data_IF_729161421095
#
_entry.id   IF_729161421095
#
_cell.length_a   1.000
_cell.length_b   1.000
_cell.length_c   1.000
_cell.angle_alpha   90.00
_cell.angle_beta   90.00
_cell.angle_gamma   90.00
#
_symmetry.space_group_name_H-M   'P 1'
#
loop_
_entity.id
_entity.type
_entity.pdbx_description
1 polymer ?
#
# COMPACT_ATOMS: atom_id res chain seq x y z
N UNK A 1 -25.98 0.98 1.82
CA UNK A 1 -24.58 1.92 1.51
C UNK A 1 -22.99 0.65 1.60
N UNK A 2 -23.52 -0.20 0.04
CA UNK A 2 -22.11 -0.30 -0.73
C UNK A 2 -22.79 -0.13 -2.40
N UNK A 3 -23.37 0.79 -2.26
CA UNK A 3 -24.40 1.40 -3.91
C UNK A 3 -23.73 1.71 -4.79
N UNK A 4 -22.30 1.72 -4.91
CA UNK A 4 -21.42 2.17 -5.44
C UNK A 4 -21.10 1.05 -6.62
N UNK A 5 -21.48 -0.06 -6.58
CA UNK A 5 -20.70 -0.97 -7.22
C UNK A 5 -22.00 -1.72 -8.42
N UNK A 6 -23.25 -0.93 -8.53
CA UNK A 6 -24.11 -1.12 -9.42
C UNK A 6 -24.67 -1.46 -11.13
N UNK A 7 -23.25 -1.56 -11.62
CA UNK A 7 -23.42 -2.29 -12.87
C UNK A 7 -22.19 -3.18 -13.83
N UNK A 8 -21.68 -3.55 -12.37
CA UNK A 8 -20.86 -4.67 -13.01
C UNK A 8 -21.56 -6.19 -13.06
N UNK A 9 -20.88 -6.95 -14.10
CA UNK A 9 -21.37 -8.58 -14.34
C UNK A 9 -20.78 -9.39 -15.02
N UNK A 10 -19.99 -10.91 -14.96
CA UNK A 10 -20.52 -11.20 -15.99
C UNK A 10 -19.88 -12.99 -15.34
N UNK A 11 -20.24 -14.22 -15.91
CA UNK A 11 -19.82 -15.32 -15.45
C UNK A 11 -19.83 -16.32 -16.91
N UNK A 12 -19.45 -17.30 -16.74
CA UNK A 12 -19.01 -18.67 -15.95
C UNK A 12 -17.65 -19.40 -16.43
N UNK A 13 -17.22 -20.19 -15.60
CA UNK A 13 -16.04 -21.29 -15.56
C UNK A 13 -16.39 -22.37 -16.88
N UNK A 14 -15.31 -22.71 -17.80
CA UNK A 14 -15.20 -23.54 -18.41
C UNK A 14 -13.71 -24.38 -18.42
N UNK A 15 -13.53 -26.37 -17.86
CA UNK A 15 -12.86 -27.23 -18.18
C UNK A 15 -11.05 -26.97 -17.67
N UNK A 16 -11.07 -27.94 -16.70
CA UNK A 16 -9.51 -28.10 -16.53
C UNK A 16 -9.56 -28.92 -17.43
N UNK A 17 -8.46 -28.91 -18.46
CA UNK A 17 -7.78 -30.51 -18.74
C UNK A 17 -6.20 -30.68 -18.58
N UNK A 18 -6.31 -31.94 -18.02
CA UNK A 18 -4.91 -32.06 -17.73
C UNK A 18 -3.96 -33.18 -18.41
N UNK A 19 -3.30 -32.71 -18.87
CA UNK A 19 -1.79 -33.42 -20.17
C UNK A 19 -0.98 -33.82 -18.93
N UNK A 20 0.01 -35.27 -19.03
CA UNK A 20 1.11 -35.01 -18.44
C UNK A 20 2.14 -35.16 -18.66
N UNK A 21 3.29 -34.45 -17.86
CA UNK A 21 4.97 -34.74 -17.64
C UNK A 21 5.74 -34.48 -16.25
N UNK A 22 6.16 -35.63 -15.28
CA UNK A 22 6.94 -35.10 -14.46
C UNK A 22 6.98 -33.34 -13.92
N UNK A 23 6.48 -33.12 -12.51
CA UNK A 23 5.72 -32.38 -12.12
C UNK A 23 4.64 -31.99 -11.64
N UNK A 24 4.26 -32.13 -10.24
CA UNK A 24 3.29 -31.74 -10.23
C UNK A 24 2.53 -30.69 -10.32
N UNK A 25 1.03 -30.28 -10.86
CA UNK A 25 1.09 -29.28 -11.19
C UNK A 25 1.39 -28.02 -9.74
N UNK A 26 2.15 -26.91 -11.13
CA UNK A 26 2.79 -25.66 -10.27
C UNK A 26 1.48 -24.92 -9.71
N UNK A 27 1.21 -24.99 -8.02
CA UNK A 27 -0.41 -24.52 -7.34
C UNK A 27 0.12 -23.04 -8.12
N UNK A 28 -0.96 -22.75 -8.43
CA UNK A 28 -0.76 -21.50 -9.31
C UNK A 28 -0.53 -20.28 -8.27
N UNK A 29 0.95 -19.73 -8.59
CA UNK A 29 1.42 -19.32 -7.11
C UNK A 29 1.97 -17.70 -6.85
N UNK A 30 0.89 -17.34 -8.23
CA UNK A 30 0.82 -15.93 -8.59
C UNK A 30 -0.91 -16.00 -8.80
N UNK A 31 -1.55 -14.55 -7.93
CA UNK A 31 -2.70 -14.64 -7.83
C UNK A 31 -3.19 -13.69 -9.37
N UNK A 32 -4.42 -13.36 -9.69
CA UNK A 32 -4.71 -12.73 -10.35
C UNK A 32 -5.18 -10.88 -10.15
N UNK A 33 -5.34 -10.01 -11.35
CA UNK A 33 -5.91 -8.32 -10.74
C UNK A 33 -4.36 -7.97 -9.97
N UNK A 34 -4.32 -6.50 -9.45
CA UNK A 34 -3.81 -6.28 -8.90
C UNK A 34 -3.67 -6.60 -7.61
N UNK A 35 -2.89 -7.87 -7.53
CA UNK A 35 -2.56 -9.13 -6.02
C UNK A 35 -1.27 -9.44 -6.16
N UNK A 36 -1.52 -9.43 -4.68
CA UNK A 36 0.20 -9.96 -3.88
C UNK A 36 -0.40 -11.51 -3.40
N UNK A 37 -0.10 -12.97 -3.62
CA UNK A 37 -0.64 -13.75 -2.68
C UNK A 37 0.39 -14.26 -1.80
N UNK A 38 0.26 -14.35 -0.50
CA UNK A 38 1.46 -14.39 0.91
C UNK A 38 0.80 -15.83 1.52
N UNK A 39 2.12 -16.77 1.19
CA UNK A 39 1.56 -18.18 1.43
C UNK A 39 1.91 -18.37 2.80
N UNK A 40 1.63 -19.19 3.62
CA UNK A 40 1.71 -19.60 4.77
C UNK A 40 3.60 -19.68 5.38
N UNK A 41 3.89 -20.31 4.14
CA UNK A 41 5.62 -19.98 4.62
C UNK A 41 6.56 -18.92 4.49
N UNK A 42 5.89 -17.49 4.39
CA UNK A 42 6.38 -16.44 4.23
C UNK A 42 6.65 -16.44 2.60
N UNK A 43 6.50 -17.16 1.71
CA UNK A 43 6.90 -16.78 0.71
C UNK A 43 5.57 -16.08 -0.40
N UNK A 44 6.12 -14.88 -0.77
CA UNK A 44 5.50 -13.64 -1.49
C UNK A 44 5.38 -13.42 -3.10
N UNK A 45 4.14 -14.00 -3.53
CA UNK A 45 4.26 -13.69 -4.91
C UNK A 45 3.39 -12.72 -5.83
N UNK A 46 3.92 -12.13 -6.97
CA UNK A 46 2.53 -10.84 -6.90
C UNK A 46 1.88 -11.12 -8.14
N UNK A 47 0.96 -10.85 -8.92
CA UNK A 47 0.47 -11.02 -10.08
C UNK A 47 0.67 -10.28 -10.90
N UNK A 48 0.96 -11.07 -12.29
CA UNK A 48 1.03 -10.12 -13.79
C UNK A 48 0.93 -9.08 -14.00
N UNK A 49 -0.20 -9.29 -13.42
CA UNK A 49 -0.93 -7.66 -13.57
C UNK A 49 -0.11 -6.18 -12.81
N UNK A 50 -0.09 -6.62 -11.49
CA UNK A 50 0.79 -5.43 -10.90
C UNK A 50 2.18 -5.75 -11.01
N UNK A 51 3.26 -6.82 -11.54
CA UNK A 51 4.49 -6.71 -12.33
C UNK A 51 4.46 -5.98 -13.09
N UNK A 52 3.12 -5.73 -14.20
CA UNK A 52 3.58 -4.92 -15.37
C UNK A 52 2.60 -3.37 -15.16
N UNK A 53 2.05 -3.04 -13.92
CA UNK A 53 1.64 -1.91 -13.90
C UNK A 53 2.56 -1.03 -13.04
N UNK A 54 3.13 -1.50 -12.11
CA UNK A 54 4.06 -0.89 -11.33
C UNK A 54 5.69 -1.21 -11.58
N UNK A 55 6.16 -1.65 -12.84
CA UNK A 55 7.68 -2.10 -13.56
C UNK A 55 8.36 -3.08 -12.15
N UNK A 56 7.72 -3.95 -11.62
CA UNK A 56 8.30 -4.46 -10.57
C UNK A 56 9.39 -5.89 -10.81
N UNK A 57 9.82 -5.90 -12.45
CA UNK A 57 10.34 -7.28 -12.73
C UNK A 57 12.04 -6.82 -12.80
N UNK A 58 12.50 -7.81 -12.78
CA UNK A 58 14.01 -7.48 -12.38
C UNK A 58 14.12 -6.92 -14.30
N UNK A 59 15.18 -6.00 -14.34
CA UNK A 59 15.72 -5.30 -15.00
C UNK A 59 17.12 -5.87 -15.23
N UNK A 60 17.72 -5.74 -16.44
CA UNK A 60 18.97 -6.10 -17.09
C UNK A 60 19.62 -5.20 -15.53
N UNK A 61 21.55 -6.28 -15.20
CA UNK A 61 22.25 -5.75 -13.98
C UNK A 61 22.52 -4.22 -14.61
N UNK A 62 22.71 -2.87 -14.24
CA UNK A 62 23.39 -1.73 -14.15
C UNK A 62 24.45 -1.61 -14.58
N UNK A 63 24.99 -0.70 -15.88
CA UNK A 63 26.44 -0.68 -15.78
C UNK A 63 26.83 0.02 -14.67
N UNK A 64 28.21 0.07 -14.78
CA UNK A 64 29.28 0.77 -13.91
C UNK A 64 29.02 2.27 -13.73
N UNK A 65 28.48 2.79 -12.80
CA UNK A 65 27.68 3.87 -12.57
C UNK A 65 26.49 4.41 -12.60
N UNK A 66 25.84 3.47 -13.48
CA UNK A 66 24.49 3.11 -13.13
C UNK A 66 23.39 3.13 -12.07
N UNK A 67 22.28 3.69 -11.55
CA UNK A 67 21.51 2.80 -10.84
C UNK A 67 20.17 2.02 -11.37
N UNK A 68 20.29 1.28 -10.29
CA UNK A 68 19.01 -0.12 -10.77
C UNK A 68 17.67 0.44 -10.98
N UNK A 69 16.90 0.03 -12.39
CA UNK A 69 15.63 0.67 -12.49
C UNK A 69 14.85 -0.25 -11.87
N UNK A 70 13.47 -0.02 -12.29
CA UNK A 70 11.99 -0.58 -11.54
C UNK A 70 11.88 0.02 -10.46
N UNK A 71 10.85 -0.67 -9.61
CA UNK A 71 10.26 -0.34 -8.40
C UNK A 71 10.14 -1.64 -7.03
N UNK A 72 9.99 -1.27 -6.43
CA UNK A 72 9.41 -2.19 -5.37
C UNK A 72 8.58 -1.48 -4.36
N UNK A 73 8.24 -1.91 -3.04
CA UNK A 73 7.37 -1.64 -2.33
C UNK A 73 7.75 -1.16 -1.12
N UNK A 74 6.78 -0.30 -0.58
CA UNK A 74 6.44 0.09 0.92
C UNK A 74 5.03 -0.60 1.16
N UNK A 75 5.48 -1.51 2.28
CA UNK A 75 4.53 -1.81 3.20
C UNK A 75 4.28 -1.17 4.45
N UNK A 76 3.07 -0.73 4.82
CA UNK A 76 2.98 0.57 6.04
C UNK A 76 1.74 -0.05 6.83
N UNK A 77 1.54 -0.35 8.20
CA UNK A 77 0.84 0.01 8.93
C UNK A 77 0.57 1.20 9.60
N UNK A 78 -0.48 1.45 9.19
CA UNK A 78 -1.31 2.66 9.66
C UNK A 78 -1.52 3.27 10.96
N UNK A 79 -1.02 2.09 11.73
CA UNK A 79 -0.82 2.85 13.16
C UNK A 79 0.69 3.36 13.30
N UNK A 80 0.99 3.04 12.89
CA UNK A 80 2.81 3.84 12.30
C UNK A 80 3.03 4.65 11.94
N UNK A 81 1.31 5.07 11.08
CA UNK A 81 2.16 6.04 10.00
C UNK A 81 0.82 6.96 10.05
N UNK A 82 0.15 8.08 11.12
CA UNK A 82 -0.68 8.59 11.58
C UNK A 82 -1.00 9.64 10.59
N UNK A 83 -0.55 10.24 9.83
CA UNK A 83 -0.80 10.76 8.28
C UNK A 83 -1.66 10.11 7.48
N UNK A 84 -1.95 8.91 7.59
CA UNK A 84 -2.64 7.98 6.88
C UNK A 84 -3.88 7.59 7.55
N UNK A 85 -5.10 8.62 8.03
CA UNK A 85 -5.86 8.64 8.44
C UNK A 85 -7.44 7.66 7.83
N UNK A 86 -7.68 6.70 8.55
CA UNK A 86 -8.43 5.87 8.18
C UNK A 86 -9.51 5.47 9.51
N UNK A 87 -10.51 5.24 9.24
CA UNK A 87 -11.45 4.98 10.68
C UNK A 87 -11.02 3.22 10.80
N UNK A 88 -10.61 2.86 10.68
CA UNK A 88 -9.73 1.13 11.13
C UNK A 88 -8.39 1.12 10.54
N UNK A 89 -7.75 0.40 11.36
CA UNK A 89 -5.99 0.28 11.23
C UNK A 89 -6.00 -0.73 10.38
N UNK A 90 -5.30 -1.06 9.24
CA UNK A 90 -5.17 -1.13 7.92
C UNK A 90 -3.71 -1.53 7.70
N UNK A 91 -3.13 -2.38 6.56
CA UNK A 91 -2.01 -1.97 5.85
C UNK A 91 -2.36 -1.49 4.32
N UNK A 92 -1.34 -0.33 4.28
CA UNK A 92 -1.33 0.43 3.13
C UNK A 92 0.25 -0.28 2.47
N UNK A 93 -0.02 0.24 0.96
CA UNK A 93 1.31 -0.06 0.36
C UNK A 93 1.62 1.10 -0.80
N UNK A 94 3.22 1.51 -0.96
CA UNK A 94 3.12 2.33 -1.74
C UNK A 94 4.68 2.18 -2.82
N UNK A 95 4.53 2.18 -4.19
CA UNK A 95 5.77 1.94 -4.41
C UNK A 95 6.95 3.03 -4.63
N UNK A 96 7.81 2.26 -4.76
CA UNK A 96 9.13 2.52 -4.44
C UNK A 96 10.16 2.46 -5.59
N UNK A 97 10.84 3.18 -5.69
CA UNK A 97 12.22 3.14 -7.10
C UNK A 97 13.07 2.15 -6.03
N UNK A 98 13.45 0.77 -6.80
CA UNK A 98 14.48 -0.09 -6.58
C UNK A 98 15.78 0.53 -5.84
N UNK A 99 16.41 2.00 -6.23
CA UNK A 99 17.60 2.04 -6.14
C UNK A 99 17.18 2.73 -4.44
N UNK A 100 15.86 3.39 -4.09
CA UNK A 100 16.36 3.61 -2.46
C UNK A 100 15.55 2.65 -1.76
N UNK A 101 16.04 3.41 -0.53
CA UNK A 101 15.55 1.83 1.03
C UNK A 101 14.85 1.96 0.79
N UNK A 102 13.75 0.86 0.92
CA UNK A 102 12.67 -0.27 0.53
C UNK A 102 12.83 -1.60 1.09
N UNK A 103 11.21 -1.72 1.57
CA UNK A 103 11.02 -3.69 1.58
C UNK A 103 11.08 -3.73 0.53
N UNK A 104 11.82 -4.96 0.59
CA UNK A 104 11.91 -5.67 -0.93
C UNK A 104 10.89 -6.77 -0.45
N UNK A 105 9.58 -6.92 -1.12
CA UNK A 105 8.91 -8.15 -1.06
C UNK A 105 8.80 -9.14 -1.47
N UNK A 106 10.22 -9.09 -2.99
CA UNK A 106 10.60 -9.76 -3.99
C UNK A 106 11.95 -10.46 -3.68
N UNK A 107 12.36 -11.42 -4.14
CA UNK A 107 13.61 -12.08 -3.91
C UNK A 107 14.94 -10.80 -4.83
N UNK A 108 16.08 -11.23 -4.56
CA UNK A 108 17.54 -10.97 -5.53
C UNK A 108 17.22 -11.72 -6.57
N UNK A 109 16.97 -11.40 -7.48
CA UNK A 109 18.01 -12.28 -8.78
C UNK A 109 19.38 -12.08 -8.92
N UNK A 110 20.30 -12.83 -9.68
CA UNK A 110 21.39 -13.28 -9.99
C UNK A 110 21.39 -13.04 -11.49
N UNK A 111 22.26 -12.68 -12.08
CA UNK A 111 22.49 -12.09 -13.48
C UNK A 111 23.43 -13.40 -14.25
N UNK A 112 22.90 -13.31 -15.89
CA UNK A 112 23.39 -14.01 -16.72
C UNK A 112 25.17 -13.50 -16.79
N UNK A 113 26.20 -13.75 -17.87
CA UNK A 113 27.05 -13.06 -18.45
C UNK A 113 26.91 -12.02 -19.59
N UNK A 114 25.60 -12.46 -20.11
CA UNK A 114 25.06 -10.86 -20.72
C UNK A 114 24.47 -9.87 -20.14
N UNK A 115 24.56 -9.90 -19.02
CA UNK A 115 23.98 -9.02 -17.76
C UNK A 115 22.15 -9.34 -17.63
N UNK A 116 21.43 -10.12 -18.59
CA UNK A 116 20.29 -10.61 -18.09
C UNK A 116 19.74 -10.84 -16.70
N UNK A 117 18.83 -10.44 -16.44
CA UNK A 117 18.36 -11.37 -15.15
C UNK A 117 18.13 -13.31 -15.15
N UNK A 118 18.87 -13.84 -14.14
CA UNK A 118 18.65 -15.71 -14.20
C UNK A 118 16.91 -15.58 -13.57
N UNK A 119 16.07 -15.32 -13.47
CA UNK A 119 15.17 -15.70 -13.18
C UNK A 119 13.56 -14.53 -13.19
N UNK A 120 12.53 -14.23 -12.88
CA UNK A 120 11.90 -13.70 -13.23
C UNK A 120 10.78 -13.35 -11.39
N UNK A 121 10.80 -11.92 -11.09
CA UNK A 121 9.69 -11.99 -9.61
C UNK A 121 8.57 -12.68 -9.49
N UNK A 122 8.04 -13.14 -10.80
CA UNK A 122 6.66 -14.00 -10.86
C UNK A 122 7.60 -15.35 -10.53
N UNK A 123 8.40 -15.87 -10.88
CA UNK A 123 8.99 -17.61 -10.02
C UNK A 123 9.32 -17.36 -8.85
N UNK A 124 10.13 -16.25 -8.14
CA UNK A 124 10.54 -16.37 -6.61
C UNK A 124 10.04 -15.75 -5.83
N UNK A 125 9.19 -16.59 -4.67
CA UNK A 125 8.60 -16.04 -3.85
C UNK A 125 9.95 -15.78 -2.92
N UNK A 126 9.90 -14.15 -2.11
CA UNK A 126 10.70 -13.85 -1.23
C UNK A 126 10.16 -14.37 -0.20
N UNK A 127 10.42 -14.57 1.18
CA UNK A 127 10.53 -15.21 2.72
C UNK A 127 10.50 -14.18 3.61
N UNK A 128 11.78 -13.67 3.06
CA UNK A 128 12.38 -12.63 4.03
C UNK A 128 11.34 -11.63 5.06
N UNK A 129 10.59 -10.80 4.57
CA UNK A 129 10.02 -9.68 4.96
C UNK A 129 8.30 -10.73 5.39
N UNK A 130 8.15 -11.50 4.59
CA UNK A 130 7.00 -12.42 4.32
C UNK A 130 6.49 -12.74 5.99
N UNK A 131 7.58 -14.29 6.24
CA UNK A 131 7.59 -14.72 7.60
C UNK A 131 8.31 -13.88 8.83
N UNK A 132 8.86 -12.72 9.05
CA UNK A 132 9.21 -12.45 10.00
C UNK A 132 7.74 -11.01 10.27
N UNK A 133 7.51 -10.01 9.23
CA UNK A 133 6.65 -9.07 9.41
C UNK A 133 5.41 -8.93 9.03
N UNK A 134 5.33 -9.87 7.58
CA UNK A 134 4.28 -9.56 6.99
C UNK A 134 2.55 -10.66 7.50
N UNK A 135 3.07 -11.64 8.10
CA UNK A 135 2.34 -12.55 7.96
C UNK A 135 1.75 -12.33 9.46
N UNK A 136 2.65 -12.20 10.49
CA UNK A 136 2.19 -11.00 11.73
C UNK A 136 1.31 -9.68 11.52
N UNK A 137 1.81 -9.23 10.79
CA UNK A 137 0.45 -7.86 10.46
C UNK A 137 -0.55 -8.06 10.08
N UNK A 138 -0.58 -9.46 8.73
CA UNK A 138 -1.78 -9.79 8.51
C UNK A 138 -2.98 -10.72 9.92
N UNK A 139 -2.43 -11.21 10.00
CA UNK A 139 -2.77 -12.45 11.86
C UNK A 139 -3.16 -11.20 12.64
N UNK A 140 -2.54 -10.07 12.69
CA UNK A 140 -3.01 -9.33 14.22
C UNK A 140 -3.61 -8.20 13.37
N UNK A 141 -3.84 -7.66 12.22
CA UNK A 141 -4.58 -6.46 12.06
C UNK A 141 -5.88 -7.06 11.33
N UNK A 142 -6.43 -8.08 10.92
CA UNK A 142 -7.34 -8.91 10.02
C UNK A 142 -7.74 -9.72 10.62
N UNK A 143 -6.93 -10.88 11.03
CA UNK A 143 -7.48 -12.50 12.61
C UNK A 143 -7.27 -13.13 11.81
N UNK A 144 -6.73 -13.34 10.59
CA UNK A 144 -6.92 -14.57 9.33
C UNK A 144 -5.68 -14.89 9.73
N UNK A 145 -5.83 -16.66 10.20
CA UNK A 145 -4.60 -17.85 10.81
C UNK A 145 -3.92 -18.01 9.55
N UNK A 146 -2.52 -18.50 9.51
CA UNK A 146 -2.12 -19.36 8.34
C UNK A 146 -1.84 -20.31 9.17
N UNK A 147 -2.07 -21.38 8.26
CA UNK A 147 -2.28 -23.13 8.88
C UNK A 147 -1.08 -23.16 8.96
N UNK A 148 -0.11 -23.96 10.40
CA UNK A 148 0.44 -24.36 10.37
C UNK A 148 1.45 -25.48 10.02
N UNK A 149 2.48 -25.64 10.49
CA UNK A 149 3.08 -27.19 9.67
C UNK A 149 2.18 -28.72 10.33
N UNK A 150 1.39 -28.39 11.79
CA UNK A 150 1.06 -29.59 12.50
C UNK A 150 -0.27 -29.07 13.01
N UNK A 151 -0.81 -28.04 12.20
CA UNK A 151 -2.60 -28.08 12.24
C UNK A 151 -2.70 -27.75 10.53
N UNK A 152 -4.12 -28.40 10.84
CA UNK A 152 -5.16 -28.78 9.20
C UNK A 152 -6.09 -27.46 9.18
N UNK A 153 -6.19 -26.65 10.27
CA UNK A 153 -7.13 -25.22 10.25
C UNK A 153 -5.82 -24.48 9.77
N UNK A 154 -6.98 -23.23 9.18
CA UNK A 154 -6.14 -21.77 8.56
C UNK A 154 -5.91 -21.82 7.07
N UNK A 155 -5.29 -20.92 6.75
CA UNK A 155 -5.26 -20.78 5.29
C UNK A 155 -4.23 -20.97 4.96
N UNK A 156 -3.81 -21.61 3.85
CA UNK A 156 -2.56 -22.15 3.09
C UNK A 156 -2.29 -20.68 2.64
N UNK A 157 -2.67 -19.87 2.07
CA UNK A 157 -2.15 -18.31 1.67
C UNK A 157 -3.28 -18.07 1.44
N UNK A 158 -2.74 -16.22 1.65
CA UNK A 158 -3.68 -15.21 1.25
C UNK A 158 -3.65 -14.31 0.33
N UNK A 159 -4.27 -14.13 -0.20
CA UNK A 159 -4.43 -12.83 -1.47
C UNK A 159 -4.59 -11.11 -1.40
N UNK A 160 -3.75 -10.53 -1.66
CA UNK A 160 -3.68 -9.07 -0.67
C UNK A 160 -3.82 -8.40 -1.97
N UNK A 161 -5.12 -7.49 -1.80
CA UNK A 161 -5.61 -6.40 -3.12
C UNK A 161 -4.78 -5.35 -2.62
N UNK A 162 -4.73 -4.79 -4.08
CA UNK A 162 -4.35 -3.28 -4.16
C UNK A 162 -5.34 -2.79 -4.88
N UNK A 163 -5.71 -2.02 -3.50
CA UNK A 163 -7.46 -1.53 -3.79
C UNK A 163 -6.83 0.29 -3.72
N UNK A 164 -7.52 1.20 -4.77
CA UNK A 164 -7.13 2.32 -4.98
C UNK A 164 -8.56 3.32 -4.11
N UNK A 165 -8.43 4.42 -4.00
CA UNK A 165 -9.50 5.15 -3.50
C UNK A 165 -10.91 4.89 -4.21
N UNK A 166 -11.79 4.13 -3.24
CA UNK A 166 -13.02 3.86 -3.94
C UNK A 166 -13.81 4.93 -4.68
N UNK A 167 -13.48 6.45 -4.53
CA UNK A 167 -14.68 7.44 -5.13
C UNK A 167 -14.05 7.87 -6.15
N UNK A 168 -12.51 7.43 -6.18
CA UNK A 168 -11.77 7.92 -7.65
C UNK A 168 -11.19 6.94 -8.17
N UNK A 169 -11.34 6.15 -7.61
CA UNK A 169 -10.61 4.71 -8.51
C UNK A 169 -8.83 4.79 -8.66
N UNK A 170 -8.46 6.30 -8.29
CA UNK A 170 -6.83 6.12 -8.34
C UNK A 170 -6.12 6.31 -6.42
N UNK A 171 -4.84 5.75 -6.79
CA UNK A 171 -4.50 5.46 -5.37
C UNK A 171 -4.73 6.94 -4.49
N UNK A 172 -4.23 7.01 -3.44
CA UNK A 172 -4.58 7.96 -2.00
C UNK A 172 -2.89 9.42 -2.67
N UNK A 173 -3.13 10.34 -2.86
CA UNK A 173 -1.62 11.09 -2.51
C UNK A 173 -2.00 12.05 -1.19
N UNK A 174 -0.92 12.07 -1.00
CA UNK A 174 -1.02 13.33 0.68
C UNK A 174 -1.55 14.18 0.64
N UNK A 175 -2.41 14.37 1.24
CA UNK A 175 -2.91 15.64 1.69
C UNK A 175 -2.39 17.27 1.70
N UNK A 176 -3.37 18.18 1.21
CA UNK A 176 -3.00 19.43 0.95
C UNK A 176 -1.68 19.65 0.48
N UNK A 177 -1.47 19.51 -0.82
CA UNK A 177 -0.92 19.82 -1.73
C UNK A 177 0.95 19.34 -1.33
N UNK A 178 0.51 18.42 0.04
CA UNK A 178 2.22 17.92 0.25
C UNK A 178 2.79 16.78 -0.72
N UNK A 179 4.18 17.36 -1.18
CA UNK A 179 4.77 16.46 -2.16
C UNK A 179 5.63 15.50 -1.35
N UNK A 180 6.17 15.75 0.32
CA UNK A 180 7.36 15.24 0.93
C UNK A 180 6.26 14.03 2.19
N UNK A 181 6.90 13.06 2.71
CA UNK A 181 6.38 12.10 4.32
C UNK A 181 7.61 11.68 4.83
N UNK A 182 7.12 11.19 5.94
CA UNK A 182 8.19 10.41 6.28
C UNK A 182 7.35 9.07 6.69
N UNK A 183 7.82 8.49 6.22
CA UNK A 183 7.28 6.80 6.03
C UNK A 183 8.52 5.80 7.14
N UNK A 184 7.48 5.61 8.39
CA UNK A 184 7.96 4.79 9.21
C UNK A 184 8.99 3.19 9.12
N UNK A 185 9.64 3.16 9.00
CA UNK A 185 10.45 1.55 9.05
C UNK A 185 11.51 1.26 9.85
N UNK A 186 11.13 -0.37 10.22
CA UNK A 186 11.73 -0.76 11.08
C UNK A 186 13.28 -1.31 10.81
N UNK A 187 14.45 -1.20 11.64
CA UNK A 187 15.49 -1.76 11.38
C UNK A 187 15.72 -2.87 11.44
N UNK A 188 16.14 -4.03 10.44
CA UNK A 188 16.14 -5.15 10.25
C UNK A 188 17.66 -5.69 10.42
N UNK A 189 18.07 -5.51 10.96
CA UNK A 189 19.98 -5.56 10.91
C UNK A 189 20.75 -4.66 11.77
N UNK A 190 22.01 -4.94 12.22
CA UNK A 190 22.84 -3.88 12.99
C UNK A 190 22.44 -3.88 14.55
N UNK A 191 23.14 -2.90 15.49
CA UNK A 191 22.94 -2.84 16.77
C UNK A 191 21.14 -2.63 16.57
N UNK A 192 20.86 -1.62 16.14
CA UNK A 192 19.09 -1.27 16.27
C UNK A 192 18.30 -1.95 15.37
N UNK A 193 18.34 -3.07 15.37
CA UNK A 193 17.43 -4.42 14.93
C UNK A 193 16.23 -4.14 15.79
N UNK A 194 15.46 -4.09 15.17
CA UNK A 194 13.80 -3.81 15.80
C UNK A 194 13.69 -2.41 16.03
N UNK A 195 14.48 -1.35 16.14
CA UNK A 195 13.89 0.27 16.16
C UNK A 195 13.20 0.61 14.84
N UNK A 196 11.84 1.31 15.16
CA UNK A 196 11.71 2.37 13.94
C UNK A 196 12.36 3.17 13.87
N UNK A 197 12.87 3.75 12.78
CA UNK A 197 13.13 4.67 12.25
C UNK A 197 11.96 5.42 10.98
N UNK A 198 12.27 6.57 10.55
CA UNK A 198 11.81 6.95 9.43
C UNK A 198 12.56 6.84 8.04
N UNK A 199 12.25 7.34 6.76
CA UNK A 199 12.44 7.49 5.55
C UNK A 199 11.87 8.66 4.47
N UNK A 200 12.37 9.18 4.27
CA UNK A 200 11.71 10.24 3.82
C UNK A 200 11.46 10.08 2.23
N UNK A 201 10.11 10.21 1.79
CA UNK A 201 9.52 9.82 0.66
C UNK A 201 9.11 11.15 -0.23
N UNK A 202 9.04 11.13 -1.39
CA UNK A 202 8.72 12.69 -2.81
C UNK A 202 7.65 11.68 -3.10
N UNK A 203 6.52 12.57 -3.61
CA UNK A 203 5.43 12.17 -4.26
C UNK A 203 5.05 10.71 -4.16
N UNK A 204 5.27 10.26 -2.96
CA UNK A 204 4.47 8.60 -2.65
C UNK A 204 2.66 8.82 -3.14
N UNK A 205 2.21 7.50 -3.49
CA UNK A 205 1.09 7.18 -3.93
C UNK A 205 0.47 6.39 -2.92
N UNK A 206 -0.64 5.89 -2.48
CA UNK A 206 -1.11 4.78 -1.46
C UNK A 206 -1.83 4.46 -2.59
N UNK A 207 -1.80 2.29 -1.36
CA UNK A 207 -3.03 1.48 -1.94
C UNK A 207 -3.28 0.99 -0.86
N UNK A 208 -4.92 0.75 -0.30
CA UNK A 208 -5.26 0.43 0.68
C UNK A 208 -4.49 -1.36 0.31
N UNK A 209 -4.19 -2.26 1.41
CA UNK A 209 -3.34 -3.70 1.01
C UNK A 209 -4.53 -4.39 1.64
N UNK A 210 -5.15 -4.82 1.24
CA UNK A 210 -6.55 -5.82 1.66
C UNK A 210 -7.00 -7.28 1.54
N UNK A 211 -6.96 -8.07 2.88
CA UNK A 211 -7.19 -9.33 2.18
C UNK A 211 -8.14 -9.36 1.26
N UNK A 212 -8.18 -10.39 0.38
CA UNK A 212 -9.38 -10.62 -0.81
C UNK A 212 -10.52 -11.22 -0.13
N UNK A 213 -10.69 -11.86 1.20
CA UNK A 213 -11.31 -12.65 2.03
C UNK A 213 -12.04 -11.19 3.12
N UNK A 214 -11.30 -9.98 3.18
CA UNK A 214 -12.23 -9.38 3.81
C UNK A 214 -12.65 -8.04 3.07
N UNK A 215 -11.99 -8.02 1.30
CA UNK A 215 -12.73 -7.33 0.59
C UNK A 215 -14.29 -8.01 0.34
N UNK A 216 -14.16 -9.40 -0.12
CA UNK A 216 -15.13 -9.92 -0.36
C UNK A 216 -16.58 -10.34 0.52
N UNK A 217 -15.82 -10.97 1.82
CA UNK A 217 -16.72 -11.32 3.19
C UNK A 217 -17.32 -9.77 3.49
N UNK A 218 -16.63 -8.44 3.43
CA UNK A 218 -18.28 -7.47 3.52
C UNK A 218 -18.84 -7.21 2.62
N UNK A 219 -19.15 -7.98 1.52
CA UNK A 219 -20.61 -8.43 0.44
C UNK A 219 -21.28 -9.46 1.17
N UNK A 220 -20.77 -10.18 1.95
CA UNK A 220 -21.99 -11.73 2.80
C UNK A 220 -22.60 -11.20 3.79
N UNK A 221 -21.86 -10.31 4.34
CA UNK A 221 -23.03 -9.92 5.85
C UNK A 221 -23.78 -8.94 5.77
N UNK A 222 -24.11 -8.38 4.64
CA UNK A 222 -24.62 -7.14 4.24
C UNK A 222 -26.04 -7.67 3.68
N UNK A 223 -26.38 -9.22 3.31
CA UNK A 223 -27.25 -9.67 2.29
C UNK A 223 -28.28 -10.03 3.30
N UNK A 224 -27.95 -10.37 4.34
CA UNK A 224 -29.12 -10.71 5.63
C UNK A 224 -30.18 -10.05 6.58
N UNK A 225 -30.29 -9.08 6.63
CA UNK A 225 -31.26 -8.03 7.36
C UNK A 225 -32.14 -7.69 6.89
N UNK A 226 -32.37 -7.55 5.09
CA UNK A 226 -33.38 -6.47 4.39
C UNK A 226 -34.78 -8.32 3.71
N UNK A 227 -35.46 -8.73 4.72
CA UNK A 227 -36.61 -9.02 4.43
C UNK A 227 -37.48 -9.43 5.43
N UNK A 228 -37.58 -8.60 6.43
CA UNK A 228 -38.83 -8.43 7.38
C UNK A 228 -39.59 -7.36 8.06
N UNK A 229 -40.53 -6.33 7.43
CA UNK A 229 -41.14 -6.27 8.17
C UNK A 229 -42.25 -5.10 6.97
N UNK A 230 -43.53 -5.92 6.35
CA UNK A 230 -44.81 -4.63 6.39
C UNK A 230 -45.18 -4.82 8.30
N UNK A 231 -46.18 -3.84 8.42
CA UNK A 231 -47.14 -3.37 7.59
C UNK A 231 -47.61 -2.17 8.17
N UNK A 232 -48.53 -1.10 7.35
CA UNK A 232 -49.65 -0.38 8.12
C UNK A 232 -49.27 1.31 8.62
N UNK A 233 -50.51 1.67 8.02
CA UNK A 233 -50.23 3.36 7.77
C UNK A 233 -50.98 3.70 9.63
N UNK A 234 -50.90 5.04 9.83
CA UNK A 234 -52.19 6.02 10.09
C UNK A 234 -51.74 7.12 10.52
N UNK A 235 -52.74 8.05 10.19
CA UNK A 235 -52.29 9.70 10.10
C UNK A 235 -52.56 10.40 12.00
N UNK A 236 -51.90 11.34 12.15
CA UNK A 236 -53.07 12.64 11.70
C UNK A 236 -52.31 13.87 12.43
N UNK A 237 -52.07 15.03 11.81
CA UNK A 237 -52.07 16.31 12.65
C UNK A 237 -50.88 16.73 13.89
N UNK A 238 -50.46 18.05 13.64
CA UNK A 238 -50.77 19.92 13.78
C UNK A 238 -49.98 20.18 14.24
N UNK A 239 -49.40 21.88 13.09
CA UNK A 239 -49.42 22.97 14.19
C UNK A 239 -48.41 22.99 14.69
N UNK A 240 -47.66 24.47 14.86
CA UNK A 240 -47.18 25.56 14.19
C UNK A 240 -45.76 26.47 15.27
N UNK A 241 -45.52 27.52 14.51
CA UNK A 241 -44.99 28.48 15.03
C UNK A 241 -43.57 28.65 15.43
N UNK A 242 -42.62 29.41 15.47
CA UNK A 242 -42.54 30.78 15.48
C UNK A 242 -40.53 30.90 15.35
N UNK A 243 -40.10 31.99 14.48
CA UNK A 243 -39.28 32.66 14.10
C UNK A 243 -38.56 33.30 15.37
N UNK A 244 -37.22 32.72 15.32
CA UNK A 244 -36.10 33.95 16.74
C UNK A 244 -34.98 34.79 15.37
N UNK A 245 -34.58 35.78 15.65
CA UNK A 245 -34.11 36.57 15.08
C UNK A 245 -32.16 35.85 15.24
N UNK A 246 -31.49 36.54 14.06
CA UNK A 246 -29.86 36.35 13.82
C UNK A 246 -29.78 37.88 14.81
N UNK A 247 -28.41 37.59 15.37
CA UNK A 247 -27.84 39.20 15.29
C UNK A 247 -26.38 38.71 15.11
N UNK A 248 -26.00 39.66 13.73
CA UNK A 248 -24.77 40.09 13.28
C UNK A 248 -23.79 40.25 14.50
N UNK A 249 -22.39 40.15 13.98
CA UNK A 249 -21.36 40.62 15.13
C UNK A 249 -20.00 40.87 13.89
N UNK A 250 -19.76 42.25 13.57
CA UNK A 250 -18.70 42.68 13.07
C UNK A 250 -17.79 42.56 14.29
N UNK A 251 -16.48 42.10 13.53
CA UNK A 251 -15.06 42.41 14.20
C UNK A 251 -13.88 42.61 12.68
N UNK A 252 -13.62 43.21 12.27
CA UNK A 252 -12.48 44.15 12.03
C UNK A 252 -10.71 43.58 12.32
N UNK A 253 -10.86 43.32 10.81
CA UNK A 253 -9.65 43.23 10.10
C UNK A 253 -8.57 43.95 11.03
N UNK A 254 -7.15 43.77 11.85
CA UNK A 254 -6.18 44.27 11.96
C UNK A 254 -5.05 44.58 10.24
N UNK A 255 -4.76 45.39 9.73
CA UNK A 255 -4.23 45.61 8.93
C UNK A 255 -2.68 45.46 9.54
N UNK A 256 -1.49 44.59 8.77
CA UNK A 256 -0.50 44.86 9.25
C UNK A 256 0.35 45.78 7.97
N UNK A 257 1.00 46.12 7.89
CA UNK A 257 2.02 47.75 7.29
C UNK A 257 2.55 46.41 6.40
N UNK A 258 3.36 46.72 5.04
CA UNK A 258 4.28 46.43 4.56
C UNK A 258 5.44 47.29 5.17
N UNK A 259 6.49 46.49 5.51
CA UNK A 259 7.68 47.07 5.70
C UNK A 259 8.99 46.89 4.89
N UNK A 260 9.48 47.83 4.09
CA UNK A 260 10.39 48.16 3.38
C UNK A 260 11.74 46.65 3.50
N UNK A 261 11.94 46.99 2.16
CA UNK A 261 13.29 46.24 1.54
C UNK A 261 14.58 46.37 2.53
N UNK A 262 15.20 45.63 2.56
CA UNK A 262 16.90 45.81 3.29
C UNK A 262 17.18 45.01 2.09
N UNK A 263 17.94 45.12 0.92
CA UNK A 263 19.13 44.98 0.54
C UNK A 263 20.40 44.87 1.64
N UNK A 264 20.81 43.57 1.72
CA UNK A 264 22.40 43.00 2.42
C UNK A 264 23.13 42.75 1.53
N UNK A 265 24.63 43.49 1.16
CA UNK A 265 25.20 42.98 0.42
C UNK A 265 25.98 41.82 0.13
N UNK A 266 26.52 41.66 -1.23
CA UNK A 266 27.22 40.68 -1.42
C UNK A 266 28.35 40.86 -0.72
N UNK A 267 28.95 39.65 0.07
CA UNK A 267 30.55 39.42 0.73
C UNK A 267 31.44 38.43 -0.62
N UNK A 268 32.04 39.34 -1.25
CA UNK A 268 32.96 38.78 -2.00
C UNK A 268 34.57 38.30 -1.08
N UNK A 269 34.85 38.03 -0.57
CA UNK A 269 36.53 37.63 -0.27
C UNK A 269 36.45 35.95 -0.32
N UNK A 270 36.95 34.70 -0.73
CA UNK A 270 38.37 35.20 -1.13
C UNK A 270 39.41 35.01 -0.05
N UNK A 271 39.82 33.44 0.25
CA UNK A 271 41.24 33.30 0.21
C UNK A 271 41.23 31.72 0.81
N UNK A 272 41.58 31.17 -0.04
CA UNK A 272 42.33 29.12 -0.34
C UNK A 272 44.06 29.82 -0.21
N UNK A 273 44.66 29.30 0.59
CA UNK A 273 46.01 28.70 0.53
C UNK A 273 46.43 27.89 1.88
N UNK A 274 46.10 26.22 1.56
CA UNK A 274 47.11 25.47 2.44
C UNK A 274 47.95 25.03 1.42
N UNK A 275 49.24 25.15 1.22
CA UNK A 275 49.97 24.02 1.00
C UNK A 275 50.69 22.63 1.64
N UNK A 276 51.00 21.73 1.14
CA UNK A 276 52.08 21.02 1.36
C UNK A 276 52.52 20.95 2.23
N UNK A 277 53.23 20.39 3.80
CA UNK A 277 54.23 19.54 3.70
C UNK A 277 54.08 18.95 5.25
N UNK A 278 54.54 17.26 4.99
CA UNK A 278 54.43 16.78 6.27
C UNK A 278 54.52 14.99 6.19
#
# INVERSE_FOLDING_TARGET
MLDFLATATINDVAEIKTAGAKGGPRKQRNPEGLAIRVFRDGSVYPSPDLVSMFDLEYANKPAEGQSVTGNGFDVIDTKLYPTFQVGRRILIISPVAKASAKVDLFASTTYNEDNTPKSSVLDQGSKTFGSEELIPMIEEIYGIKFRRKDENEGAEYVDMLLIGNPATQQPWMLPNGKSVTFIPKKVSRGADKGAVTTTRRENPVFYAFLPAEVVNGTQATAEKEEVSHGTDEVAKSTEETAATELPARTSELPAVEAQDGQEVDAIVEDENPFKTQG
#
